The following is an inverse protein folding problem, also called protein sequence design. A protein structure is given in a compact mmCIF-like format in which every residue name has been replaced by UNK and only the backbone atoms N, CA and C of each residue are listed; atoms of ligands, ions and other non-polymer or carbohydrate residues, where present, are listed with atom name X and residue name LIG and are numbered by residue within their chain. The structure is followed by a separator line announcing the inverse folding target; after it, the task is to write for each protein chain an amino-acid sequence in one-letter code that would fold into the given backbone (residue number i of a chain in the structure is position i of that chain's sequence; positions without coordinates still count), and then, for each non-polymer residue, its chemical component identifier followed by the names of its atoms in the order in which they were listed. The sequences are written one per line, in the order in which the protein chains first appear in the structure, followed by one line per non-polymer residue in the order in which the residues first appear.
data_IF_507674510811
#
_entry.id   IF_507674510811
#
_cell.length_a   1.000
_cell.length_b   1.000
_cell.length_c   1.000
_cell.angle_alpha   90.00
_cell.angle_beta   90.00
_cell.angle_gamma   90.00
#
_symmetry.space_group_name_H-M   'P 1'
#
loop_
_entity.id
_entity.type
_entity.pdbx_description
1 polymer ?
#
# COMPACT_ATOMS: atom_id res chain seq x y z
N UNK A 1 9.63 17.54 -24.49
CA UNK A 1 8.42 18.51 -23.60
C UNK A 1 8.02 17.27 -22.80
N UNK A 2 7.24 16.08 -23.01
CA UNK A 2 7.01 15.31 -21.75
C UNK A 2 8.00 15.33 -20.70
N UNK A 3 9.39 14.80 -20.45
CA UNK A 3 10.19 15.09 -19.59
C UNK A 3 10.26 16.18 -18.87
N UNK A 4 10.32 17.51 -19.43
CA UNK A 4 10.25 18.68 -18.63
C UNK A 4 9.13 19.23 -18.20
N UNK A 5 7.78 18.62 -18.88
CA UNK A 5 6.59 18.55 -18.21
C UNK A 5 6.43 17.84 -16.40
N UNK A 6 7.11 16.51 -16.55
CA UNK A 6 7.24 15.55 -15.71
C UNK A 6 7.85 16.43 -14.42
N UNK A 7 9.40 17.24 -14.54
CA UNK A 7 9.74 17.73 -13.61
C UNK A 7 9.29 19.28 -12.87
N UNK A 8 8.50 19.91 -13.88
CA UNK A 8 8.03 20.77 -13.99
C UNK A 8 7.01 20.14 -12.47
N UNK A 9 6.17 19.38 -13.14
CA UNK A 9 4.98 18.87 -12.12
C UNK A 9 5.30 18.21 -10.65
N UNK A 10 6.59 17.65 -10.63
CA UNK A 10 7.07 17.30 -9.59
C UNK A 10 8.06 18.54 -8.34
N UNK A 11 8.24 19.39 -9.28
CA UNK A 11 9.00 20.69 -8.62
C UNK A 11 7.42 21.53 -7.82
N UNK A 12 6.61 21.54 -8.45
CA UNK A 12 5.21 22.42 -8.48
C UNK A 12 4.55 21.20 -7.26
N UNK A 13 4.91 20.21 -7.19
CA UNK A 13 4.48 19.39 -6.01
C UNK A 13 4.92 19.46 -4.86
N UNK A 14 6.53 19.45 -4.91
CA UNK A 14 7.62 19.23 -3.81
C UNK A 14 7.64 20.73 -3.16
N UNK A 15 7.58 21.77 -3.68
CA UNK A 15 7.72 23.22 -3.13
C UNK A 15 6.69 24.14 -3.44
N UNK A 16 5.36 23.86 -4.41
CA UNK A 16 4.76 24.95 -4.43
C UNK A 16 2.50 24.25 -3.88
N UNK A 17 3.00 22.93 -3.97
CA UNK A 17 1.58 22.63 -3.50
C UNK A 17 1.11 22.87 -2.23
N UNK A 18 0.18 23.25 -1.22
CA UNK A 18 0.15 22.79 0.16
C UNK A 18 -0.05 21.51 0.65
N UNK A 19 0.08 21.05 1.79
CA UNK A 19 0.14 19.80 2.64
C UNK A 19 -1.29 19.31 2.15
N UNK A 20 -1.77 17.69 1.60
CA UNK A 20 -3.34 17.86 1.07
C UNK A 20 -4.18 16.50 2.06
N UNK A 21 -3.27 16.61 3.53
CA UNK A 21 -4.21 15.69 4.39
C UNK A 21 -5.31 16.05 4.69
N UNK A 22 -5.97 17.27 4.50
CA UNK A 22 -6.59 17.90 4.63
C UNK A 22 -7.94 17.13 3.59
N UNK A 23 -7.62 16.95 2.42
CA UNK A 23 -8.45 15.63 1.58
C UNK A 23 -8.73 14.99 1.46
N UNK A 24 -7.23 14.49 2.01
CA UNK A 24 -7.55 12.83 2.68
C UNK A 24 -8.75 13.20 3.76
N UNK A 25 -8.55 13.68 4.79
CA UNK A 25 -9.74 13.64 5.59
C UNK A 25 -11.21 13.51 5.43
N UNK A 26 -11.53 14.76 4.59
CA UNK A 26 -12.27 15.18 3.90
C UNK A 26 -13.11 13.64 2.83
N UNK A 27 -12.18 13.42 2.40
CA UNK A 27 -13.14 12.07 1.59
C UNK A 27 -13.36 10.85 2.41
N UNK A 28 -12.65 10.50 3.97
CA UNK A 28 -12.90 9.60 4.18
C UNK A 28 -14.19 9.63 5.37
N UNK A 29 -14.33 11.31 6.29
CA UNK A 29 -15.64 11.89 6.61
C UNK A 29 -16.95 11.85 5.72
N UNK A 30 -16.69 12.11 4.19
CA UNK A 30 -17.65 11.73 3.31
C UNK A 30 -18.02 10.01 3.47
N UNK A 31 -17.12 9.58 2.95
CA UNK A 31 -17.21 7.63 2.96
C UNK A 31 -17.61 6.98 4.12
N UNK A 32 -17.58 7.62 5.03
CA UNK A 32 -18.27 7.44 6.40
C UNK A 32 -19.43 7.94 7.07
N UNK A 33 -19.95 8.86 6.22
CA UNK A 33 -21.08 9.57 6.28
C UNK A 33 -22.10 9.41 5.33
N UNK A 34 -21.78 8.77 4.14
CA UNK A 34 -22.19 7.84 3.22
C UNK A 34 -22.62 6.43 3.69
N UNK A 35 -22.07 6.00 4.84
CA UNK A 35 -22.34 4.52 5.43
C UNK A 35 -21.30 3.53 5.22
N UNK A 36 -20.33 3.75 4.25
CA UNK A 36 -19.02 2.81 4.28
C UNK A 36 -18.37 2.40 5.26
N UNK A 37 -18.53 0.78 5.78
CA UNK A 37 -17.35 0.81 6.38
C UNK A 37 -16.07 0.27 6.31
N UNK A 38 -15.15 0.66 7.13
CA UNK A 38 -13.73 0.41 6.80
C UNK A 38 -13.14 -0.88 7.56
N UNK A 39 -12.18 -1.70 6.37
CA UNK A 39 -12.26 -2.56 7.05
C UNK A 39 -10.15 -2.21 6.76
N UNK A 40 -9.41 -3.45 7.48
CA UNK A 40 -8.38 -4.27 6.66
C UNK A 40 -8.04 -4.72 5.97
N UNK A 41 -7.06 -4.84 5.08
CA UNK A 41 -7.13 -5.85 4.15
C UNK A 41 -7.32 -7.44 4.23
N UNK A 42 -6.83 -7.71 5.89
CA UNK A 42 -7.45 -9.15 6.18
C UNK A 42 -8.27 -9.62 6.93
N UNK A 43 -9.52 -8.16 7.27
CA UNK A 43 -10.37 -8.06 7.50
C UNK A 43 -11.59 -8.21 6.58
N UNK A 44 -11.29 -7.69 5.48
CA UNK A 44 -12.32 -7.05 4.66
C UNK A 44 -11.91 -9.00 3.04
N UNK A 45 -10.82 -9.43 3.67
CA UNK A 45 -10.76 -10.58 2.84
C UNK A 45 -11.68 -11.44 3.19
N UNK A 46 -12.07 -11.74 4.49
CA UNK A 46 -12.50 -12.53 5.45
C UNK A 46 -14.10 -12.29 5.29
N UNK A 47 -14.69 -10.82 5.16
CA UNK A 47 -16.13 -10.47 5.19
C UNK A 47 -16.50 -10.26 3.65
N UNK A 48 -15.74 -10.27 2.68
CA UNK A 48 -16.05 -9.89 0.99
C UNK A 48 -17.06 -11.08 0.75
N UNK A 49 -16.61 -12.23 1.29
CA UNK A 49 -17.16 -13.68 0.65
C UNK A 49 -18.51 -13.67 1.29
N UNK A 50 -18.77 -13.04 2.10
CA UNK A 50 -20.33 -13.58 3.12
C UNK A 50 -21.19 -12.48 2.75
N UNK A 51 -21.12 -11.25 1.99
CA UNK A 51 -22.10 -10.43 1.73
C UNK A 51 -21.66 -9.39 0.35
N UNK A 52 -22.56 -9.49 -0.27
CA UNK A 52 -23.23 -8.61 -1.79
C UNK A 52 -23.16 -7.13 -1.68
N UNK A 53 -23.91 -7.00 -0.89
CA UNK A 53 -24.22 -5.62 -0.70
C UNK A 53 -23.42 -4.51 0.37
N UNK A 54 -23.03 -4.63 1.32
CA UNK A 54 -22.54 -3.52 1.93
C UNK A 54 -21.28 -2.61 1.41
N UNK A 55 -21.91 -1.54 2.16
CA UNK A 55 -20.22 -0.65 1.60
C UNK A 55 -19.01 -0.44 2.09
N UNK A 56 -18.17 -1.20 1.62
CA UNK A 56 -16.84 -1.59 2.12
C UNK A 56 -15.76 -0.41 1.40
N UNK A 57 -14.80 -0.21 2.52
CA UNK A 57 -13.69 0.17 1.86
C UNK A 57 -12.25 0.22 2.47
N UNK A 58 -11.57 -0.67 1.84
CA UNK A 58 -10.30 -1.35 2.16
C UNK A 58 -9.05 0.04 1.99
N UNK A 59 -8.69 0.52 3.03
CA UNK A 59 -7.49 1.43 2.88
C UNK A 59 -5.94 0.70 3.24
N UNK A 60 -5.11 0.90 1.98
CA UNK A 60 -3.68 0.33 1.81
C UNK A 60 -2.83 1.12 2.27
N UNK A 61 -1.71 1.65 3.17
CA UNK A 61 -0.54 2.70 3.01
C UNK A 61 -0.02 1.71 2.52
N UNK A 62 1.42 2.10 1.59
CA UNK A 62 2.59 1.62 1.29
C UNK A 62 3.59 2.78 1.44
N UNK A 63 3.93 2.59 3.01
CA UNK A 63 5.34 3.28 3.49
C UNK A 63 6.65 2.72 2.89
N UNK A 64 6.78 3.87 1.89
CA UNK A 64 7.76 3.59 0.58
C UNK A 64 9.38 4.07 1.17
N UNK A 65 9.01 5.18 1.85
CA UNK A 65 10.02 5.61 2.42
C UNK A 65 10.53 6.01 3.79
N UNK A 66 11.05 6.73 4.54
CA UNK A 66 11.57 7.44 5.59
C UNK A 66 10.78 8.22 6.35
N UNK A 67 9.20 8.96 5.43
CA UNK A 67 8.80 10.11 6.24
C UNK A 67 7.84 9.59 7.36
N UNK A 68 8.63 9.05 8.30
CA UNK A 68 8.03 9.55 9.43
C UNK A 68 6.33 10.36 9.81
N UNK A 69 6.74 11.28 9.47
CA UNK A 69 5.52 12.75 9.90
C UNK A 69 4.06 12.24 8.96
N UNK A 70 4.43 12.20 7.83
CA UNK A 70 3.33 11.78 6.84
C UNK A 70 2.51 10.57 7.23
N UNK A 71 3.10 9.22 7.39
CA UNK A 71 2.56 8.19 7.79
C UNK A 71 1.83 8.47 9.39
N UNK A 72 2.54 9.16 10.12
CA UNK A 72 2.27 9.55 11.57
C UNK A 72 0.59 10.83 11.74
N UNK A 73 0.41 11.66 10.76
CA UNK A 73 -0.59 12.22 9.92
C UNK A 73 -2.00 11.34 9.21
N UNK A 74 -1.63 10.14 8.69
CA UNK A 74 -2.06 9.33 8.21
C UNK A 74 -3.20 8.53 9.41
N UNK A 75 -2.15 7.85 10.47
CA UNK A 75 -2.36 7.20 11.23
C UNK A 75 -3.58 7.99 12.55
N UNK A 76 -3.06 9.16 12.80
CA UNK A 76 -3.82 10.22 13.43
C UNK A 76 -5.26 10.66 12.89
N UNK A 77 -5.47 10.68 11.55
CA UNK A 77 -7.07 11.28 11.14
C UNK A 77 -7.76 10.08 11.16
N UNK A 78 -7.31 8.58 10.63
CA UNK A 78 -7.78 7.61 11.05
C UNK A 78 -8.39 7.08 12.14
N UNK A 79 -7.85 6.97 13.15
CA UNK A 79 -7.69 6.82 14.47
C UNK A 79 -8.72 8.06 15.06
N UNK A 80 -8.98 9.38 15.16
CA UNK A 80 -9.98 10.17 15.76
C UNK A 80 -11.29 9.85 14.69
N UNK A 81 -11.23 9.66 13.64
CA UNK A 81 -12.21 8.69 12.78
C UNK A 81 -12.95 7.53 13.17
N UNK A 82 -12.30 6.89 13.90
CA UNK A 82 -12.44 5.30 14.17
C UNK A 82 -12.48 4.61 12.86
N UNK A 83 -11.44 4.49 12.44
CA UNK A 83 -11.39 4.21 10.65
C UNK A 83 -10.59 3.16 10.75
N UNK A 84 -10.40 1.66 10.63
CA UNK A 84 -8.85 1.22 10.37
C UNK A 84 -8.52 0.73 8.71
N UNK A 85 -7.26 0.91 8.60
CA UNK A 85 -6.59 0.75 7.67
C UNK A 85 -5.63 -0.54 7.81
N UNK A 86 -4.89 -0.53 6.68
CA UNK A 86 -3.50 -1.53 6.94
C UNK A 86 -2.03 -0.42 6.30
N UNK A 87 -1.42 -0.92 6.93
CA UNK A 87 -0.02 0.05 6.62
C UNK A 87 1.36 -1.17 6.28
N UNK A 88 1.53 -1.41 5.13
CA UNK A 88 2.98 -1.82 4.47
C UNK A 88 4.47 -1.14 5.00
N UNK A 89 5.05 -1.56 5.51
CA UNK A 89 6.58 -1.56 5.88
C UNK A 89 7.21 -2.09 5.23
N UNK A 90 8.56 -1.99 4.33
CA UNK A 90 9.73 -2.25 4.14
C UNK A 90 10.50 -2.65 5.13
N UNK A 91 11.79 -3.54 5.45
CA UNK A 91 12.35 -3.59 6.20
C UNK A 91 13.24 -2.50 6.31
N UNK A 92 13.93 -1.59 5.74
CA UNK A 92 14.39 -0.77 5.54
C UNK A 92 14.09 0.31 6.10
N UNK A 93 12.85 0.51 6.55
CA UNK A 93 12.07 1.11 6.99
C UNK A 93 11.66 0.88 8.55
N UNK A 94 11.64 -0.14 8.73
CA UNK A 94 10.76 -0.46 10.09
C UNK A 94 11.48 0.43 11.58
N UNK A 95 12.61 0.65 11.12
CA UNK A 95 13.52 0.97 12.34
C UNK A 95 12.79 2.43 12.86
N UNK A 96 12.96 3.28 11.91
CA UNK A 96 12.33 4.66 11.86
C UNK A 96 10.86 4.59 12.11
N UNK A 97 10.05 3.88 11.46
CA UNK A 97 8.70 3.60 12.14
C UNK A 97 8.04 3.11 13.43
N UNK A 98 9.18 2.17 14.28
CA UNK A 98 9.11 1.69 15.17
C UNK A 98 8.40 1.72 16.40
N UNK A 99 7.67 3.42 16.45
CA UNK A 99 6.81 3.96 17.76
C UNK A 99 5.45 3.91 16.96
N UNK A 100 5.48 4.31 15.71
CA UNK A 100 4.53 4.03 15.45
C UNK A 100 3.92 2.85 14.56
N UNK A 101 4.31 1.75 14.28
CA UNK A 101 3.75 0.39 14.23
C UNK A 101 3.43 0.10 15.52
N UNK A 102 4.09 0.40 16.65
CA UNK A 102 3.78 0.01 17.84
C UNK A 102 2.11 0.81 18.14
N UNK A 103 1.95 1.94 17.70
CA UNK A 103 0.52 2.47 17.55
C UNK A 103 -0.19 1.88 16.86
N UNK A 104 0.20 1.51 15.73
CA UNK A 104 -0.83 1.25 14.67
C UNK A 104 -1.42 -0.32 15.60
N UNK A 105 -0.38 -1.38 15.75
CA UNK A 105 -0.72 -2.44 16.22
C UNK A 105 -1.30 -2.34 18.01
N UNK A 106 -1.16 -1.64 18.77
CA UNK A 106 -1.94 -1.32 20.01
C UNK A 106 -3.67 -0.89 19.32
N UNK A 107 -3.60 -0.07 18.49
CA UNK A 107 -4.82 0.84 18.23
C UNK A 107 -5.63 -0.34 16.85
N UNK A 108 -4.97 -1.58 16.45
CA UNK A 108 -5.26 -2.31 15.66
C UNK A 108 -5.61 -2.29 14.49
N UNK A 109 -4.71 -1.67 14.18
CA UNK A 109 -4.83 -1.44 12.54
C UNK A 109 -3.63 -2.49 12.21
N UNK A 110 -4.04 -2.87 11.29
CA UNK A 110 -2.77 -4.07 10.13
C UNK A 110 -1.85 -3.34 10.00
N UNK A 111 -0.91 -4.30 10.38
CA UNK A 111 0.66 -3.73 9.67
C UNK A 111 1.38 -5.19 9.10
N UNK A 112 1.19 -4.85 7.96
CA UNK A 112 2.29 -6.20 6.71
C UNK A 112 3.57 -5.52 6.50
N UNK A 113 4.38 -6.83 5.82
CA UNK A 113 5.96 -6.65 5.10
C UNK A 113 4.93 -5.83 3.78
N UNK A 114 6.01 -4.80 2.82
CA UNK A 114 6.14 -4.33 2.03
C UNK A 114 7.50 -4.36 1.17
N UNK A 115 7.39 -6.28 0.60
CA UNK A 115 7.92 -6.65 -0.03
C UNK A 115 9.03 -6.39 -0.97
N UNK A 116 10.41 -6.44 -1.26
CA UNK A 116 10.92 -6.08 -2.41
C UNK A 116 11.56 -7.12 -3.51
N UNK A 117 12.10 -8.40 -2.41
CA UNK A 117 12.94 -9.28 -2.91
C UNK A 117 13.29 -9.28 -4.46
N UNK A 118 12.20 -9.43 -5.02
CA UNK A 118 12.66 -9.93 -6.39
C UNK A 118 13.29 -8.74 -7.35
N UNK A 119 12.71 -7.76 -7.30
CA UNK A 119 13.44 -6.28 -7.70
C UNK A 119 15.00 -6.38 -7.61
N UNK A 120 14.92 -6.32 -5.70
CA UNK A 120 16.49 -6.38 -5.30
C UNK A 120 17.17 -7.67 -5.49
N UNK A 121 16.76 -8.67 -5.94
CA UNK A 121 17.37 -9.72 -6.34
C UNK A 121 18.08 -9.60 -7.43
N UNK A 122 17.22 -8.95 -8.27
CA UNK A 122 17.13 -8.44 -10.03
C UNK A 122 18.31 -7.72 -9.89
N UNK A 123 18.77 -6.83 -9.28
CA UNK A 123 19.58 -5.29 -9.36
C UNK A 123 20.68 -5.90 -9.03
N UNK A 124 20.50 -6.97 -7.76
CA UNK A 124 22.12 -7.19 -7.18
C UNK A 124 22.74 -8.23 -8.13
N UNK A 125 21.99 -9.00 -8.70
CA UNK A 125 22.96 -10.20 -9.21
C UNK A 125 22.54 -9.52 -11.15
N UNK A 126 22.14 -8.22 -11.36
CA UNK A 126 22.50 -7.56 -12.78
C UNK A 126 21.59 -8.35 -13.92
N UNK A 127 20.68 -8.97 -13.13
CA UNK A 127 19.72 -9.55 -14.21
C UNK A 127 19.17 -8.62 -15.39
N UNK A 128 18.80 -8.93 -16.25
CA UNK A 128 18.08 -8.23 -17.71
C UNK A 128 17.01 -8.74 -18.33
N UNK A 129 16.27 -9.81 -17.68
CA UNK A 129 15.28 -9.93 -18.42
C UNK A 129 14.31 -10.98 -17.25
N UNK A 130 13.56 -10.99 -17.33
CA UNK A 130 12.40 -11.94 -16.76
C UNK A 130 12.52 -13.37 -16.82
N UNK A 131 12.82 -14.16 -17.57
CA UNK A 131 12.94 -15.21 -17.80
C UNK A 131 13.90 -16.57 -16.74
N UNK A 132 15.60 -15.31 -16.72
CA UNK A 132 16.48 -15.34 -16.09
C UNK A 132 16.15 -15.10 -14.40
N UNK A 133 15.48 -14.30 -14.46
CA UNK A 133 14.92 -13.66 -12.77
C UNK A 133 14.09 -14.88 -12.24
N UNK A 134 13.04 -15.63 -13.43
CA UNK A 134 12.09 -16.36 -12.98
C UNK A 134 12.93 -18.10 -12.78
N UNK A 135 13.59 -18.41 -13.33
CA UNK A 135 14.26 -19.95 -13.10
C UNK A 135 15.29 -19.41 -11.25
N UNK A 136 15.60 -18.15 -11.20
CA UNK A 136 16.07 -17.91 -9.47
C UNK A 136 14.34 -17.62 -8.78
N UNK A 137 13.21 -17.91 -9.15
CA UNK A 137 12.50 -18.37 -8.28
C UNK A 137 12.19 -19.21 -6.44
N UNK A 138 13.02 -20.32 -6.76
CA UNK A 138 12.91 -20.54 -5.33
C UNK A 138 13.76 -20.01 -4.38
N UNK A 139 14.80 -19.33 -5.03
CA UNK A 139 15.88 -18.53 -4.21
C UNK A 139 15.18 -17.43 -3.66
N UNK A 140 14.78 -16.78 -4.16
CA UNK A 140 14.05 -15.63 -4.67
C UNK A 140 13.07 -15.52 -2.85
N UNK A 141 12.09 -16.69 -3.41
CA UNK A 141 11.09 -17.37 -2.39
C UNK A 141 11.60 -17.67 -0.84
N UNK A 142 12.76 -17.66 -1.56
CA UNK A 142 13.42 -18.47 -0.07
C UNK A 142 13.78 -17.15 1.21
N UNK A 143 14.02 -16.05 0.14
CA UNK A 143 14.65 -15.19 0.51
C UNK A 143 13.33 -14.27 0.55
N UNK A 144 12.38 -13.87 0.25
CA UNK A 144 11.15 -13.71 0.81
C UNK A 144 10.58 -14.02 2.21
N UNK A 145 10.22 -15.74 2.29
CA UNK A 145 10.03 -16.36 3.19
C UNK A 145 10.97 -15.77 4.80
N UNK A 146 12.37 -15.67 4.50
CA UNK A 146 13.14 -15.47 5.64
C UNK A 146 13.07 -13.93 5.90
N UNK A 147 12.59 -13.31 4.98
CA UNK A 147 12.05 -11.95 5.28
C UNK A 147 11.05 -11.51 6.03
N UNK A 148 10.04 -12.34 5.76
CA UNK A 148 8.42 -12.34 6.60
C UNK A 148 8.62 -12.74 8.02
N UNK A 149 9.90 -13.51 8.32
CA UNK A 149 10.13 -13.82 9.78
C UNK A 149 11.58 -13.01 10.29
N UNK A 150 11.73 -12.51 9.88
CA UNK A 150 12.35 -10.92 10.38
C UNK A 150 11.74 -9.96 10.29
N UNK A 151 10.71 -9.53 9.63
CA UNK A 151 9.80 -8.53 9.65
C UNK A 151 9.10 -8.96 11.13
N UNK A 152 8.68 -10.27 11.03
CA UNK A 152 7.79 -10.46 12.48
C UNK A 152 8.63 -10.29 13.34
N UNK A 153 9.53 -10.91 13.73
CA UNK A 153 10.55 -10.73 15.07
C UNK A 153 10.74 -9.50 15.11
N UNK A 154 10.84 -8.57 14.22
CA UNK A 154 11.41 -6.83 14.72
C UNK A 154 9.71 -6.62 14.94
N UNK A 155 8.72 -6.59 14.97
CA UNK A 155 7.74 -6.53 15.42
C UNK A 155 7.11 -7.08 16.21
N UNK A 156 7.45 -8.13 16.62
CA UNK A 156 7.36 -9.02 17.84
C UNK A 156 5.50 -9.49 17.19
N UNK A 157 5.30 -9.56 16.29
CA UNK A 157 3.91 -9.98 16.21
C UNK A 157 3.94 -11.00 14.62
N UNK A 158 2.92 -11.99 14.56
CA UNK A 158 2.43 -12.72 12.93
C UNK A 158 1.70 -11.52 12.23
N UNK A 159 2.30 -11.02 11.20
CA UNK A 159 1.13 -10.24 10.39
C UNK A 159 0.61 -11.44 9.21
N UNK A 160 -0.50 -11.13 9.03
CA UNK A 160 -1.45 -11.67 8.56
C UNK A 160 -1.51 -11.55 6.24
N UNK A 161 -1.04 -10.05 6.32
CA UNK A 161 -0.89 -10.37 4.74
C UNK A 161 0.83 -9.35 4.26
N UNK A 162 0.87 -9.83 3.09
CA UNK A 162 2.04 -9.04 2.64
C UNK A 162 1.66 -8.10 1.32
N UNK A 163 2.94 -7.28 1.04
CA UNK A 163 2.29 -6.18 -0.39
C UNK A 163 3.77 -6.58 -1.11
N UNK A 164 3.60 -6.53 -2.06
CA UNK A 164 4.28 -6.19 -3.30
C UNK A 164 5.16 -4.64 -3.71
N UNK A 165 6.56 -4.28 -3.09
CA UNK A 165 6.66 -2.95 -3.66
C UNK A 165 6.82 -2.79 -5.17
N UNK A 166 6.66 -1.63 -5.26
CA UNK A 166 7.23 -1.46 -6.97
C UNK A 166 7.68 -0.07 -7.28
N UNK A 167 9.09 -0.87 -7.58
CA UNK A 167 10.46 -0.62 -8.69
C UNK A 167 10.53 -0.06 -9.83
N UNK A 168 11.44 1.11 -9.97
CA UNK A 168 12.14 1.28 -11.41
C UNK A 168 11.94 -0.35 -12.23
N UNK A 169 12.77 -0.65 -11.50
CA UNK A 169 12.98 -2.01 -12.52
C UNK A 169 11.74 -3.15 -12.91
N UNK A 170 11.23 -3.34 -11.96
CA UNK A 170 9.66 -3.90 -12.11
C UNK A 170 8.72 -3.10 -13.84
N UNK A 171 9.08 -1.93 -13.86
CA UNK A 171 8.84 -0.83 -14.37
C UNK A 171 9.23 -1.19 -15.51
N UNK A 172 10.64 -1.35 -16.00
CA UNK A 172 11.85 -1.68 -16.98
C UNK A 172 11.24 -2.76 -17.61
N UNK A 173 11.15 -3.80 -16.78
CA UNK A 173 11.44 -5.30 -17.19
C UNK A 173 9.63 -5.91 -17.10
N UNK A 174 8.55 -4.94 -16.92
CA UNK A 174 7.11 -5.22 -17.18
C UNK A 174 6.69 -6.39 -16.32
N UNK A 175 7.02 -6.39 -15.05
CA UNK A 175 6.82 -7.49 -13.83
C UNK A 175 6.54 -6.91 -12.35
N UNK A 176 5.36 -7.49 -11.56
CA UNK A 176 5.47 -7.32 -10.16
C UNK A 176 6.11 -8.29 -9.27
N UNK A 177 6.61 -7.96 -8.46
CA UNK A 177 7.26 -8.88 -7.42
C UNK A 177 6.12 -9.67 -6.78
N UNK A 178 4.83 -9.66 -6.81
CA UNK A 178 3.63 -10.52 -6.60
C UNK A 178 3.65 -11.59 -7.22
N UNK A 179 4.13 -11.90 -8.40
CA UNK A 179 4.40 -12.93 -9.09
C UNK A 179 4.92 -13.82 -8.49
N UNK A 180 6.08 -13.81 -7.60
CA UNK A 180 6.56 -14.83 -6.56
C UNK A 180 6.29 -15.58 -5.23
N UNK A 181 5.10 -14.85 -5.17
CA UNK A 181 4.18 -15.17 -4.01
C UNK A 181 3.42 -15.93 -4.82
N UNK A 182 3.14 -17.60 -4.06
CA UNK A 182 2.06 -18.37 -4.17
C UNK A 182 1.38 -18.74 -3.53
N UNK A 183 0.89 -19.81 -3.63
CA UNK A 183 0.02 -20.52 -2.50
C UNK A 183 1.21 -21.84 -0.99
N UNK A 184 1.77 -21.71 -1.67
CA UNK A 184 3.19 -22.39 -0.76
C UNK A 184 3.46 -21.57 0.17
N UNK A 185 4.12 -20.10 -0.55
CA UNK A 185 4.47 -19.02 0.56
C UNK A 185 3.64 -18.56 1.64
N UNK A 186 2.36 -18.32 0.65
CA UNK A 186 1.18 -18.20 2.04
C UNK A 186 0.85 -18.44 3.10
N UNK A 187 0.54 -19.73 2.82
CA UNK A 187 0.31 -20.86 3.45
C UNK A 187 1.33 -20.93 5.05
N UNK A 188 2.58 -21.45 4.18
CA UNK A 188 3.67 -21.67 5.09
C UNK A 188 4.17 -20.48 5.97
N UNK A 189 4.00 -19.19 5.53
CA UNK A 189 4.01 -18.52 6.87
C UNK A 189 2.76 -18.05 7.26
N UNK A 190 1.54 -18.90 7.21
CA UNK A 190 0.07 -18.34 7.53
C UNK A 190 -0.17 -17.02 7.30
N UNK A 191 -0.50 -16.90 6.03
CA UNK A 191 -0.37 -15.60 5.36
C UNK A 191 -2.51 -15.88 5.16
N UNK A 192 -2.81 -14.73 4.93
CA UNK A 192 -4.28 -14.65 4.48
C UNK A 192 -4.06 -14.25 2.92
N UNK A 193 -3.61 -13.34 2.42
CA UNK A 193 -3.38 -13.11 1.29
C UNK A 193 -2.04 -12.24 0.80
N UNK A 194 -1.61 -11.75 -0.50
CA UNK A 194 -1.25 -10.92 -1.21
C UNK A 194 -1.77 -9.53 -1.34
N UNK A 195 -1.62 -8.80 -1.44
CA UNK A 195 -2.55 -6.96 -1.39
C UNK A 195 -2.84 -6.95 -2.81
N UNK A 196 -1.93 -7.61 -3.30
CA UNK A 196 -2.05 -7.48 -5.10
C UNK A 196 -3.23 -8.53 -5.71
N UNK A 197 -3.57 -9.44 -4.77
CA UNK A 197 -4.00 -10.58 -5.48
C UNK A 197 -4.73 -10.71 -6.39
N UNK A 198 -5.05 -10.80 -7.48
CA UNK A 198 -5.98 -10.48 -8.72
C UNK A 198 -6.95 -11.05 -8.24
N UNK A 199 -7.49 -11.92 -7.26
CA UNK A 199 -9.13 -12.54 -6.52
C UNK A 199 -9.43 -11.76 -6.17
N UNK A 200 -8.59 -11.13 -5.15
CA UNK A 200 -9.13 -10.51 -3.85
C UNK A 200 -9.43 -8.96 -4.49
N UNK A 201 -8.72 -8.18 -4.81
CA UNK A 201 -8.98 -6.95 -6.00
C UNK A 201 -10.31 -7.11 -6.60
N UNK A 202 -10.50 -7.84 -7.63
CA UNK A 202 -11.75 -8.24 -8.16
C UNK A 202 -12.64 -8.18 -7.35
N UNK A 203 -12.82 -8.37 -6.15
CA UNK A 203 -14.15 -8.16 -5.69
C UNK A 203 -14.94 -6.93 -4.93
N UNK A 204 -13.76 -6.13 -5.34
CA UNK A 204 -14.13 -4.30 -5.28
C UNK A 204 -14.34 -3.87 -6.78
N UNK A 205 -15.36 -3.38 -6.40
CA UNK A 205 -16.13 -2.44 -7.46
C UNK A 205 -15.07 -1.12 -8.29
N UNK A 206 -14.02 -0.76 -7.66
CA UNK A 206 -13.09 0.05 -8.11
C UNK A 206 -12.09 0.24 -7.06
N UNK A 207 -10.51 0.30 -7.58
CA UNK A 207 -9.14 0.48 -7.50
C UNK A 207 -9.09 2.18 -7.38
N UNK A 208 -8.97 2.65 -6.15
CA UNK A 208 -8.03 4.14 -6.53
C UNK A 208 -7.23 4.17 -5.89
N UNK A 209 -6.01 5.02 -6.64
CA UNK A 209 -4.86 5.25 -6.35
C UNK A 209 -4.48 6.27 -6.12
N UNK A 210 -3.62 7.22 -4.85
CA UNK A 210 -2.82 8.49 -5.48
C UNK A 210 -2.01 8.81 -6.52
N UNK A 211 -1.81 9.70 -6.76
CA UNK A 211 -0.57 9.53 -8.07
C UNK A 211 0.42 11.00 -7.69
N UNK A 212 1.64 10.44 -7.29
CA UNK A 212 3.21 11.39 -7.15
C UNK A 212 3.40 12.42 -8.14
N UNK A 213 2.30 12.20 -9.40
CA UNK A 213 2.83 12.60 -10.52
C UNK A 213 2.15 13.75 -11.74
N UNK A 214 1.09 14.06 -10.76
CA UNK A 214 0.05 14.63 -11.11
C UNK A 214 -0.15 15.75 -10.40
N UNK A 215 -0.96 16.80 -11.61
CA UNK A 215 -2.38 18.15 -10.93
C UNK A 215 -2.63 18.08 -9.76
N UNK A 216 -3.52 15.97 -9.89
CA UNK A 216 -4.34 15.84 -8.97
C UNK A 216 -3.80 15.11 -8.21
N UNK A 217 -4.47 14.65 -6.84
CA UNK A 217 -4.09 13.76 -5.90
C UNK A 217 -4.24 12.21 -6.43
N UNK A 218 -5.21 12.17 -6.72
CA UNK A 218 -6.06 10.99 -7.55
C UNK A 218 -5.48 10.55 -8.51
N UNK A 219 -5.05 9.77 -8.88
CA UNK A 219 -4.55 9.01 -10.61
C UNK A 219 -6.23 8.82 -11.39
N UNK A 220 -6.55 9.86 -12.44
CA UNK A 220 -7.47 10.28 -13.19
C UNK A 220 -8.19 11.28 -12.62
N UNK A 221 -7.92 11.86 -11.59
CA UNK A 221 -8.43 12.81 -11.05
C UNK A 221 -10.10 12.41 -10.62
N UNK A 222 -9.64 10.88 -10.44
CA UNK A 222 -11.29 9.65 -9.65
C UNK A 222 -10.84 9.42 -8.43
N UNK A 223 -11.35 10.69 -7.55
CA UNK A 223 -11.49 10.68 -5.68
C UNK A 223 -12.06 8.92 -5.44
N UNK A 224 -12.02 9.38 -4.11
CA UNK A 224 -13.04 8.11 -3.24
C UNK A 224 -14.07 8.61 -2.98
N UNK A 225 -14.55 10.01 -3.24
CA UNK A 225 -16.03 10.32 -3.21
C UNK A 225 -16.83 10.56 -4.27
N UNK A 226 -16.06 10.55 -5.76
CA UNK A 226 -16.38 10.33 -7.00
C UNK A 226 -17.04 8.99 -6.90
N UNK A 227 -16.22 7.64 -6.56
CA UNK A 227 -17.04 6.34 -6.80
C UNK A 227 -18.01 6.28 -5.98
N UNK A 228 -18.22 6.87 -4.66
CA UNK A 228 -19.39 7.10 -4.02
C UNK A 228 -20.29 7.23 -4.94
N UNK A 229 -19.99 8.99 -5.56
CA UNK A 229 -21.14 9.36 -6.10
C UNK A 229 -21.76 8.54 -7.19
N UNK A 230 -20.80 7.66 -8.06
CA UNK A 230 -21.38 6.77 -8.83
C UNK A 230 -22.05 5.12 -8.10
N UNK A 231 -22.38 5.58 -7.24
CA UNK A 231 -22.92 4.53 -5.98
C UNK A 231 -21.82 3.00 -6.59
N UNK A 232 -20.20 3.36 -6.32
CA UNK A 232 -19.62 2.17 -6.07
C UNK A 232 -19.64 1.45 -4.40
N UNK A 233 -20.01 0.37 -4.23
CA UNK A 233 -20.19 0.01 -2.88
C UNK A 233 -19.16 -0.30 -2.00
N UNK A 234 -18.00 -0.94 -2.94
CA UNK A 234 -16.60 -2.01 -2.75
C UNK A 234 -15.56 -1.54 -2.99
N UNK A 235 -14.78 -0.69 -2.39
CA UNK A 235 -13.70 0.77 -3.00
C UNK A 235 -12.25 -0.01 -2.15
N UNK A 236 -10.90 0.13 -2.95
CA UNK A 236 -9.99 -0.24 -2.76
C UNK A 236 -9.09 0.66 -2.79
N UNK A 237 -8.37 1.44 -1.64
CA UNK A 237 -7.95 2.54 -1.67
C UNK A 237 -6.37 2.34 -1.49
N UNK A 238 -5.40 2.80 -1.98
CA UNK A 238 -3.91 2.84 -1.92
C UNK A 238 -3.47 4.72 -1.95
N UNK A 239 -2.96 4.25 -0.82
CA UNK A 239 -2.36 5.86 -0.51
C UNK A 239 -0.71 6.00 -0.34
N UNK A 240 0.21 6.91 -0.85
CA UNK A 240 1.17 6.74 0.07
C UNK A 240 1.56 8.37 0.46
N UNK A 241 2.26 8.38 1.73
CA UNK A 241 2.34 9.85 2.33
C UNK A 241 2.91 10.83 1.62
N UNK A 242 4.03 10.45 0.71
CA UNK A 242 4.62 11.41 -0.06
C UNK A 242 3.82 11.85 -1.00
N UNK A 243 2.35 11.85 -1.55
CA UNK A 243 1.11 12.13 -2.04
C UNK A 243 0.78 13.36 -1.11
N UNK A 244 0.34 13.01 0.11
CA UNK A 244 -0.53 14.26 0.70
C UNK A 244 0.83 15.00 1.91
N UNK A 245 2.23 14.34 2.19
CA UNK A 245 2.86 15.31 3.00
C UNK A 245 3.85 16.16 1.78
N UNK A 246 4.10 17.47 1.95
CA UNK A 246 4.90 18.57 1.60
C UNK A 246 6.26 18.34 1.42
N UNK A 247 6.47 18.07 3.10
CA UNK A 247 8.26 18.20 3.44
C UNK A 247 8.63 16.81 2.80
N UNK A 248 9.06 16.30 1.68
CA UNK A 248 9.92 15.02 1.21
C UNK A 248 11.58 15.63 1.31
N UNK A 249 11.39 16.57 1.86
CA UNK A 249 13.28 17.01 1.95
C UNK A 249 13.74 17.65 2.96
N UNK A 250 12.49 17.60 4.22
CA UNK A 250 13.04 17.87 5.35
C UNK A 250 13.62 16.87 5.92
#
# INVERSE_FOLDING_TARGET
MKTINKIISRFKRDFIYRNHFDQYRDNLVYLKDSGYQFETISSAHKKINHSSTDKLVCIRHDVDIEDFEGNEIFYKIEKSLNIKSSFYFRLSTIQIHKNLIKKLLRDGFEVGYHFEEPSTFMKENKIKDLNTLMKNSTTIQKKINTNIKIFESRINKKILSICAHGDWINRKYQFTNSIFVDKHILLKNSLLLEAYDKHFIKKFDCSITDTGNSKYIWKNNFSPINASQKKMNKLYILSHERTFHLNYFA
#
